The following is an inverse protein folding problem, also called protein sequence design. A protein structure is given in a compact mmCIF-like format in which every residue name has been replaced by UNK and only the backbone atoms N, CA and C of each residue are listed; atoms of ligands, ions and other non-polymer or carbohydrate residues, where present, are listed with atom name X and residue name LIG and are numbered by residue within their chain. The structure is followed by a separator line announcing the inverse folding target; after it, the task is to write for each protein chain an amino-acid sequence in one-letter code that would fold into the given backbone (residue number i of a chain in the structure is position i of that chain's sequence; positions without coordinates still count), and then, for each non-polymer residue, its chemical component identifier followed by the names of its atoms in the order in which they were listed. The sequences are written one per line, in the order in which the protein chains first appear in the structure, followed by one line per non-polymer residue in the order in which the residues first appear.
data_IF_334299155147
#
_entry.id   IF_334299155147
#
_cell.length_a   1.000
_cell.length_b   1.000
_cell.length_c   1.000
_cell.angle_alpha   90.00
_cell.angle_beta   90.00
_cell.angle_gamma   90.00
#
_symmetry.space_group_name_H-M   'P 1'
#
loop_
_entity.id
_entity.type
_entity.pdbx_description
1 polymer ?
#
# COMPACT_ATOMS: atom_id res chain seq x y z
N UNK A 1 -24.96 12.21 -13.88
CA UNK A 1 -25.59 11.81 -12.38
C UNK A 1 -26.97 11.79 -12.48
N UNK A 2 -27.95 10.93 -13.70
CA UNK A 2 -29.29 10.46 -13.74
C UNK A 2 -29.63 9.68 -12.39
N UNK A 3 -31.01 10.24 -11.76
CA UNK A 3 -31.74 9.14 -10.70
C UNK A 3 -31.53 7.88 -10.93
N UNK A 4 -32.00 7.64 -11.98
CA UNK A 4 -31.91 6.09 -12.19
C UNK A 4 -30.61 5.32 -12.03
N UNK A 5 -29.83 5.74 -13.25
CA UNK A 5 -28.20 5.42 -13.22
C UNK A 5 -27.60 5.31 -11.24
N UNK A 6 -27.68 6.58 -10.52
CA UNK A 6 -27.40 6.54 -9.37
C UNK A 6 -27.75 5.30 -8.71
N UNK A 7 -29.12 5.16 -8.61
CA UNK A 7 -29.76 3.77 -7.57
C UNK A 7 -29.43 2.51 -8.54
N UNK A 8 -29.02 2.55 -9.71
CA UNK A 8 -29.11 0.87 -9.93
C UNK A 8 -27.12 0.71 -9.42
N UNK A 9 -26.27 1.83 -10.10
CA UNK A 9 -24.74 1.92 -9.26
C UNK A 9 -24.77 1.64 -7.71
N UNK A 10 -26.13 2.53 -7.02
CA UNK A 10 -25.47 2.02 -5.56
C UNK A 10 -25.72 0.45 -5.45
N UNK A 11 -27.04 -0.19 -6.00
CA UNK A 11 -26.95 -1.45 -5.47
C UNK A 11 -25.69 -2.67 -5.92
N UNK A 12 -24.88 -2.08 -7.21
CA UNK A 12 -23.90 -2.35 -7.73
C UNK A 12 -22.90 -2.36 -6.29
N UNK A 13 -22.67 -1.16 -5.91
CA UNK A 13 -21.72 -1.32 -4.99
C UNK A 13 -21.92 -1.43 -3.29
N UNK A 14 -23.21 -1.61 -2.94
CA UNK A 14 -23.63 -2.50 -2.00
C UNK A 14 -23.39 -3.98 -1.98
N UNK A 15 -23.14 -5.16 -3.29
CA UNK A 15 -22.89 -6.42 -3.96
C UNK A 15 -21.73 -5.97 -3.87
N UNK A 16 -20.46 -4.90 -4.20
CA UNK A 16 -19.12 -5.09 -4.04
C UNK A 16 -18.83 -5.00 -2.66
N UNK A 17 -19.32 -4.40 -2.00
CA UNK A 17 -18.99 -4.27 -0.53
C UNK A 17 -19.70 -5.55 0.26
N UNK A 18 -20.39 -6.01 -0.56
CA UNK A 18 -20.81 -7.68 0.52
C UNK A 18 -19.64 -8.68 -0.33
N UNK A 19 -19.25 -8.81 -1.54
CA UNK A 19 -18.31 -9.57 -1.66
C UNK A 19 -16.58 -9.18 -1.89
N UNK A 20 -16.25 -8.26 -1.02
CA UNK A 20 -15.23 -8.14 -0.64
C UNK A 20 -15.65 -8.34 0.92
N UNK A 21 -16.36 -8.27 1.56
CA UNK A 21 -16.14 -8.90 3.13
C UNK A 21 -16.14 -10.29 3.42
N UNK A 22 -16.79 -10.73 2.06
CA UNK A 22 -16.56 -12.37 1.91
C UNK A 22 -15.26 -12.60 1.23
N UNK A 23 -14.20 -11.86 0.98
CA UNK A 23 -12.26 -11.87 0.39
C UNK A 23 -11.72 -11.91 1.78
N UNK A 24 -11.83 -13.19 2.41
CA UNK A 24 -10.96 -12.65 3.87
C UNK A 24 -9.44 -12.11 3.67
N UNK A 25 -8.75 -12.76 2.63
CA UNK A 25 -7.08 -12.56 1.48
C UNK A 25 -7.21 -10.24 1.61
N UNK A 26 -8.28 -9.97 1.14
CA UNK A 26 -8.69 -8.37 1.10
C UNK A 26 -8.81 -8.04 2.17
N UNK A 27 -10.19 -8.46 2.57
CA UNK A 27 -10.66 -7.35 4.18
C UNK A 27 -9.07 -7.49 5.04
N UNK A 28 -8.43 -8.08 5.40
CA UNK A 28 -7.21 -8.46 5.94
C UNK A 28 -6.31 -7.12 6.13
N UNK A 29 -6.60 -6.60 5.02
CA UNK A 29 -5.37 -5.45 4.66
C UNK A 29 -6.11 -3.62 4.76
N UNK A 30 -7.78 -3.72 4.98
CA UNK A 30 -7.99 -2.94 5.18
C UNK A 30 -8.54 -2.85 6.50
N UNK A 31 -8.77 -4.25 7.29
CA UNK A 31 -8.62 -3.78 8.49
C UNK A 31 -7.42 -3.07 9.21
N UNK A 32 -5.86 -3.93 8.55
CA UNK A 32 -4.74 -3.51 8.61
C UNK A 32 -4.70 -1.79 8.89
N UNK A 33 -4.98 -0.95 7.70
CA UNK A 33 -5.08 -0.14 7.50
C UNK A 33 -5.86 0.81 8.34
N UNK A 34 -7.17 0.59 8.87
CA UNK A 34 -7.81 1.07 9.74
C UNK A 34 -7.28 0.67 11.00
N UNK A 35 -5.85 -0.15 11.84
CA UNK A 35 -5.56 -0.03 12.77
C UNK A 35 -4.70 0.43 13.14
N UNK A 36 -3.96 0.84 11.72
CA UNK A 36 -2.35 1.74 11.74
C UNK A 36 -3.05 3.28 11.72
N UNK A 37 -3.97 3.39 11.20
CA UNK A 37 -4.80 5.11 11.21
C UNK A 37 -5.66 4.78 11.78
N UNK A 38 -5.64 4.83 12.84
CA UNK A 38 -7.61 4.90 13.33
C UNK A 38 -7.80 6.44 13.45
N UNK A 39 -9.27 6.51 13.27
CA UNK A 39 -10.13 8.12 13.32
C UNK A 39 -9.41 8.88 12.16
N UNK A 40 -8.11 8.53 11.15
CA UNK A 40 -7.87 9.46 10.59
C UNK A 40 -8.53 8.77 9.25
N UNK A 41 -8.35 10.19 7.81
CA UNK A 41 -9.18 9.52 6.63
C UNK A 41 -8.21 8.49 5.71
N UNK A 42 -6.93 8.34 6.19
CA UNK A 42 -6.23 7.34 5.65
C UNK A 42 -6.96 5.63 5.76
N UNK A 43 -7.31 5.82 6.95
CA UNK A 43 -8.07 4.68 7.72
C UNK A 43 -9.34 3.53 7.21
N UNK A 44 -9.84 4.79 6.61
CA UNK A 44 -11.62 4.46 6.23
C UNK A 44 -11.34 3.79 4.87
N UNK A 45 -12.25 3.14 4.62
CA UNK A 45 -12.97 1.92 3.76
C UNK A 45 -13.44 2.90 2.16
N UNK A 46 -12.42 2.28 0.97
CA UNK A 46 -12.86 3.62 -0.22
C UNK A 46 -14.31 3.08 -0.28
N UNK A 47 -14.82 1.64 -0.48
CA UNK A 47 -15.97 1.17 -0.85
C UNK A 47 -16.86 2.70 0.20
N UNK A 48 -16.21 3.12 1.47
CA UNK A 48 -17.28 3.25 2.72
C UNK A 48 -17.92 2.17 3.18
N UNK A 49 -19.18 2.28 3.94
CA UNK A 49 -19.91 1.55 4.33
C UNK A 49 -21.11 1.42 3.77
N UNK A 50 -22.44 0.40 3.91
CA UNK A 50 -23.57 -0.02 3.20
C UNK A 50 -24.31 1.37 4.12
N UNK A 51 -24.27 1.77 5.21
CA UNK A 51 -25.30 2.69 5.56
C UNK A 51 -24.76 4.33 5.06
N UNK A 52 -23.11 4.56 4.82
CA UNK A 52 -22.75 5.35 4.09
C UNK A 52 -23.44 5.71 2.56
N UNK A 53 -23.27 4.60 1.69
CA UNK A 53 -23.56 4.41 0.42
C UNK A 53 -25.16 4.44 0.02
N UNK A 54 -26.42 4.07 0.82
CA UNK A 54 -27.42 3.76 0.71
C UNK A 54 -27.58 5.55 1.45
N UNK A 55 -26.86 6.16 2.23
CA UNK A 55 -27.68 7.55 2.45
C UNK A 55 -27.00 8.68 1.36
N UNK A 56 -26.32 8.16 0.52
CA UNK A 56 -25.88 9.41 -0.28
C UNK A 56 -26.18 9.51 -1.55
N UNK A 57 -26.55 10.69 -1.54
CA UNK A 57 -27.17 11.56 -2.46
C UNK A 57 -26.96 12.05 -3.34
N UNK A 58 -27.66 11.99 -4.59
CA UNK A 58 -27.30 13.19 -6.15
C UNK A 58 -26.44 14.31 -5.58
N UNK A 59 -26.75 15.55 -5.13
CA UNK A 59 -26.35 16.36 -4.80
C UNK A 59 -24.82 16.39 -3.96
N UNK A 60 -24.83 15.76 -3.36
CA UNK A 60 -24.12 15.10 -2.61
C UNK A 60 -22.27 14.79 -3.85
N UNK A 61 -22.76 13.43 -4.34
CA UNK A 61 -22.44 13.11 -5.35
C UNK A 61 -21.37 14.28 -6.20
N UNK A 62 -22.51 15.02 -7.04
CA UNK A 62 -22.42 16.21 -7.90
C UNK A 62 -21.51 17.68 -7.08
N UNK A 63 -21.66 18.02 -5.60
CA UNK A 63 -21.20 18.43 -4.96
C UNK A 63 -19.92 18.14 -5.04
N UNK A 64 -19.19 16.51 -4.46
CA UNK A 64 -17.79 16.55 -4.47
C UNK A 64 -17.57 16.18 -6.00
N UNK A 65 -17.84 15.84 -6.83
CA UNK A 65 -17.49 16.18 -8.16
C UNK A 65 -16.92 17.91 -8.52
N UNK A 66 -18.02 18.71 -8.25
CA UNK A 66 -17.39 20.14 -8.57
C UNK A 66 -16.38 20.81 -7.07
N UNK A 67 -16.52 20.02 -6.35
CA UNK A 67 -15.30 20.25 -5.43
C UNK A 67 -14.11 19.72 -5.91
N UNK A 68 -13.43 18.66 -6.37
CA UNK A 68 -12.63 18.38 -6.19
C UNK A 68 -11.98 17.53 -7.52
N UNK A 69 -12.63 17.60 -8.42
CA UNK A 69 -12.14 17.37 -10.16
C UNK A 69 -12.37 19.00 -10.66
N UNK A 70 -11.53 19.17 -10.41
CA UNK A 70 -10.88 20.84 -10.68
C UNK A 70 -9.34 20.69 -11.53
N UNK A 71 -9.13 21.65 -12.86
CA UNK A 71 -8.00 21.12 -13.20
C UNK A 71 -6.83 21.52 -12.99
N UNK A 72 -6.80 22.30 -11.39
CA UNK A 72 -5.08 22.14 -10.98
C UNK A 72 -5.07 20.89 -10.38
N UNK A 73 -6.29 20.34 -10.09
CA UNK A 73 -6.25 18.81 -9.22
C UNK A 73 -6.20 17.21 -10.48
N UNK A 74 -5.89 17.26 -11.49
CA UNK A 74 -6.08 16.93 -12.37
C UNK A 74 -4.49 16.83 -13.29
N UNK A 75 -4.25 15.99 -13.59
CA UNK A 75 -3.21 15.27 -14.75
C UNK A 75 -3.75 13.93 -15.66
N UNK A 76 -3.46 14.77 -16.57
CA UNK A 76 -3.55 13.85 -18.22
C UNK A 76 -2.68 13.53 -18.85
N UNK A 77 -2.36 11.78 -18.71
CA UNK A 77 -1.46 11.10 -18.77
C UNK A 77 -1.15 10.83 -19.79
N UNK A 78 -0.66 10.61 -21.24
CA UNK A 78 -0.89 9.73 -22.68
C UNK A 78 0.73 9.38 -22.73
N UNK A 79 0.43 7.96 -23.35
CA UNK A 79 1.85 7.08 -23.97
C UNK A 79 1.64 5.90 -24.99
N UNK A 80 2.66 6.14 -25.86
CA UNK A 80 2.35 5.44 -27.43
C UNK A 80 2.39 5.87 -28.63
N UNK A 81 2.18 5.73 -29.43
CA UNK A 81 2.28 6.31 -31.07
C UNK A 81 1.36 7.78 -31.16
N UNK A 82 2.42 8.93 -30.46
CA UNK A 82 1.20 10.00 -30.22
C UNK A 82 2.26 11.40 -30.35
N UNK A 83 2.02 12.37 -30.98
CA UNK A 83 2.60 13.79 -30.96
C UNK A 83 2.39 14.71 -29.59
N UNK A 84 2.90 15.25 -28.74
CA UNK A 84 2.76 15.91 -28.12
C UNK A 84 1.25 17.53 -27.70
N UNK A 85 2.17 18.13 -29.22
CA UNK A 85 1.25 19.50 -29.29
C UNK A 85 0.10 18.85 -29.68
N UNK A 86 0.04 17.72 -30.35
CA UNK A 86 -1.23 17.38 -30.82
C UNK A 86 -2.30 16.83 -30.06
N UNK A 87 -2.16 16.36 -28.88
CA UNK A 87 -2.31 15.81 -27.93
C UNK A 87 -2.91 17.17 -26.98
N UNK A 88 -1.79 17.95 -26.76
CA UNK A 88 -2.11 19.26 -25.85
C UNK A 88 -3.16 20.01 -26.29
N UNK A 89 -2.79 20.37 -27.72
CA UNK A 89 -3.81 21.17 -28.39
C UNK A 89 -5.06 20.73 -28.39
N UNK A 90 -5.53 19.12 -28.45
CA UNK A 90 -6.51 18.47 -28.77
C UNK A 90 -7.86 18.73 -27.27
N UNK A 91 -6.52 18.92 -26.29
CA UNK A 91 -6.96 18.81 -24.50
C UNK A 91 -7.55 20.34 -24.71
N UNK A 92 -6.35 21.06 -25.76
CA UNK A 92 -7.01 22.74 -24.58
C UNK A 92 -8.39 22.92 -25.31
N UNK A 93 -8.85 22.36 -26.69
CA UNK A 93 -9.86 23.14 -27.34
C UNK A 93 -11.08 21.94 -26.60
N UNK A 94 -10.87 21.00 -26.01
CA UNK A 94 -12.60 20.43 -25.30
C UNK A 94 -12.07 20.42 -23.89
N UNK A 95 -11.01 20.65 -23.13
CA UNK A 95 -11.35 21.07 -21.57
C UNK A 95 -11.14 22.69 -21.55
N UNK A 96 -12.28 23.10 -21.13
CA UNK A 96 -12.21 24.74 -20.91
C UNK A 96 -11.74 25.01 -19.76
N UNK A 97 -10.56 26.18 -19.54
CA UNK A 97 -9.79 26.42 -18.59
C UNK A 97 -11.20 27.05 -17.72
N UNK A 98 -11.62 26.15 -16.45
CA UNK A 98 -12.30 26.75 -16.37
C UNK A 98 -11.43 26.82 -14.63
N UNK A 99 -11.31 28.23 -13.98
CA UNK A 99 -10.37 28.96 -13.12
C UNK A 99 -11.26 28.10 -11.75
N UNK A 100 -10.11 27.80 -11.09
CA UNK A 100 -10.08 27.20 -9.98
C UNK A 100 -9.12 26.63 -9.08
N UNK A 101 -8.74 26.97 -7.66
CA UNK A 101 -7.96 26.70 -7.03
C UNK A 101 -7.69 24.86 -6.76
N UNK A 102 -6.38 24.38 -6.21
CA UNK A 102 -6.39 23.09 -6.01
C UNK A 102 -7.23 23.06 -4.46
N UNK A 103 -8.22 21.69 -4.29
CA UNK A 103 -9.18 21.67 -3.07
C UNK A 103 -7.84 21.89 -1.76
N UNK A 104 -7.97 22.28 -0.79
CA UNK A 104 -7.44 22.70 -0.01
C UNK A 104 -7.72 21.49 0.84
N UNK A 105 -6.93 20.84 1.38
CA UNK A 105 -6.60 19.33 2.12
C UNK A 105 -6.72 19.65 3.95
N UNK A 106 -7.85 19.40 4.72
CA UNK A 106 -7.65 19.09 5.77
C UNK A 106 -6.64 18.48 6.65
N UNK A 107 -5.78 19.28 7.29
CA UNK A 107 -4.64 18.30 8.21
C UNK A 107 -5.42 17.39 9.14
N UNK A 108 -4.83 16.44 9.60
CA UNK A 108 -5.20 15.26 10.61
C UNK A 108 -4.60 14.83 11.32
N UNK A 109 -4.33 14.49 12.61
CA UNK A 109 -3.28 13.97 13.63
C UNK A 109 -3.61 12.94 13.31
N UNK A 110 -2.38 11.75 13.35
CA UNK A 110 -2.05 10.64 13.91
C UNK A 110 -2.64 10.08 15.07
N UNK A 111 -3.35 9.38 15.18
CA UNK A 111 -3.58 8.78 16.37
C UNK A 111 -2.57 7.77 16.78
N UNK A 112 -2.62 6.67 18.01
CA UNK A 112 -1.48 6.15 18.40
C UNK A 112 -2.48 4.35 17.80
N UNK A 113 -1.84 3.75 17.14
CA UNK A 113 -2.23 2.63 16.37
C UNK A 113 -3.09 1.74 17.51
N UNK A 114 -3.60 0.94 16.63
CA UNK A 114 -4.55 0.10 17.30
C UNK A 114 -3.60 -1.53 17.02
N UNK A 115 -2.96 -2.32 18.24
CA UNK A 115 -2.05 -2.79 17.92
C UNK A 115 -2.37 -4.36 17.57
N UNK A 116 -3.67 -4.52 17.54
CA UNK A 116 -4.22 -5.48 17.16
C UNK A 116 -5.75 -5.22 16.96
N UNK A 117 -6.11 -5.83 15.52
CA UNK A 117 -7.22 -6.05 15.00
C UNK A 117 -8.10 -7.76 14.73
N UNK A 118 -9.04 -7.88 14.82
CA UNK A 118 -9.24 -9.51 14.43
C UNK A 118 -10.83 -9.39 14.05
N UNK A 119 -11.31 -10.50 13.01
CA UNK A 119 -12.14 -10.56 12.23
C UNK A 119 -12.79 -12.00 12.06
N UNK A 120 -13.12 -12.32 12.96
CA UNK A 120 -13.85 -14.05 13.43
C UNK A 120 -14.43 -14.56 11.95
N UNK A 121 -13.81 -15.50 11.12
CA UNK A 121 -14.45 -15.53 9.85
C UNK A 121 -14.53 -17.35 9.69
N UNK A 122 -15.75 -17.89 9.65
CA UNK A 122 -15.67 -19.83 9.24
C UNK A 122 -14.32 -19.90 7.64
N UNK A 123 -13.20 -19.77 8.26
CA UNK A 123 -12.33 -19.98 7.00
C UNK A 123 -11.14 -21.12 7.44
N UNK A 124 -10.83 -21.45 5.88
CA UNK A 124 -10.05 -22.76 6.04
C UNK A 124 -8.41 -22.38 6.24
N UNK A 125 -8.20 -20.81 5.96
CA UNK A 125 -7.19 -20.20 6.02
C UNK A 125 -7.13 -19.01 6.86
N UNK A 126 -6.48 -18.94 7.62
CA UNK A 126 -5.83 -17.61 8.77
C UNK A 126 -4.75 -16.71 7.33
N UNK A 127 -5.99 -15.22 7.55
CA UNK A 127 -5.63 -14.42 6.77
C UNK A 127 -4.59 -13.29 7.57
N UNK A 128 -3.09 -12.94 7.50
CA UNK A 128 -2.56 -11.90 8.78
C UNK A 128 -1.91 -11.08 7.82
N UNK A 129 -2.01 -9.77 8.20
CA UNK A 129 -0.99 -8.59 7.88
C UNK A 129 -0.44 -8.09 9.13
N UNK A 130 0.86 -8.16 9.14
CA UNK A 130 1.83 -7.58 10.35
C UNK A 130 2.47 -6.11 9.59
N UNK A 131 2.58 -4.97 10.03
CA UNK A 131 2.96 -3.89 9.67
C UNK A 131 3.32 -2.89 10.68
N UNK A 132 3.39 -1.83 10.12
CA UNK A 132 3.96 -0.58 10.92
C UNK A 132 3.72 0.91 9.95
N UNK A 133 3.42 2.11 10.75
CA UNK A 133 4.05 3.03 9.42
C UNK A 133 5.60 3.27 9.05
N UNK A 134 5.20 4.08 7.76
CA UNK A 134 6.70 3.92 7.51
C UNK A 134 7.03 5.32 6.54
N UNK A 135 7.21 5.27 5.37
CA UNK A 135 7.96 6.90 5.11
C UNK A 135 6.18 7.42 4.25
N UNK A 136 6.76 8.87 4.33
CA UNK A 136 5.45 9.68 3.60
C UNK A 136 5.91 9.19 2.19
N UNK A 137 5.09 9.64 1.01
CA UNK A 137 5.20 9.64 -0.83
C UNK A 137 6.72 10.88 -1.02
N UNK A 138 6.56 11.14 -0.39
CA UNK A 138 7.52 12.65 -0.54
C UNK A 138 9.20 12.45 0.09
N UNK A 139 9.16 11.62 0.98
CA UNK A 139 10.67 11.07 1.32
C UNK A 139 11.59 10.46 0.27
N UNK A 140 12.84 11.45 0.76
CA UNK A 140 14.09 11.03 0.19
C UNK A 140 14.55 9.46 0.20
N UNK A 141 14.02 8.72 1.39
CA UNK A 141 14.75 7.53 1.15
C UNK A 141 13.76 6.89 0.63
N UNK A 142 12.54 6.86 -0.15
CA UNK A 142 11.88 6.29 -0.75
C UNK A 142 12.34 4.73 -1.67
N UNK A 143 13.64 5.04 -2.16
CA UNK A 143 14.21 4.36 -3.23
C UNK A 143 14.97 2.99 -1.81
N UNK A 144 15.39 3.56 -1.13
CA UNK A 144 16.06 2.55 0.19
C UNK A 144 15.14 1.68 0.95
N UNK A 145 13.47 1.93 1.28
CA UNK A 145 12.52 1.66 1.50
C UNK A 145 12.28 0.79 0.18
N UNK A 146 11.97 0.97 -0.58
CA UNK A 146 11.82 0.10 -1.80
C UNK A 146 12.92 -0.88 -2.12
N UNK A 147 14.37 -1.17 -1.82
CA UNK A 147 15.10 -2.11 -1.87
C UNK A 147 15.01 -2.64 -0.81
N UNK A 148 14.29 -2.26 0.72
CA UNK A 148 14.08 -2.70 2.42
C UNK A 148 12.98 -3.83 1.76
N UNK A 149 11.86 -2.93 0.74
CA UNK A 149 11.08 -3.58 1.03
C UNK A 149 11.02 -5.21 -0.10
N UNK A 150 11.80 -5.10 -0.79
CA UNK A 150 12.44 -5.98 -2.10
C UNK A 150 13.23 -7.36 -1.51
N UNK A 151 14.16 -7.02 -0.46
CA UNK A 151 14.25 -8.14 0.34
C UNK A 151 13.81 -8.70 1.41
N UNK A 152 12.71 -7.87 2.01
CA UNK A 152 11.96 -8.32 3.13
C UNK A 152 11.02 -9.42 2.01
N UNK A 153 10.01 -8.93 1.13
CA UNK A 153 9.23 -9.56 1.12
C UNK A 153 8.99 -9.86 -0.49
N UNK A 154 9.63 -8.74 -1.18
CA UNK A 154 9.21 -8.40 -2.60
C UNK A 154 9.27 -9.69 -3.61
N UNK A 155 9.84 -10.48 -3.39
CA UNK A 155 9.95 -11.28 -4.42
C UNK A 155 10.33 -12.88 -4.07
N UNK A 156 10.67 -13.89 -5.29
CA UNK A 156 10.53 -15.29 -4.60
C UNK A 156 12.10 -15.94 -3.83
N UNK A 157 13.36 -14.17 -4.27
CA UNK A 157 14.29 -14.25 -3.16
C UNK A 157 14.34 -13.63 -1.99
N UNK A 158 13.05 -13.19 -1.54
CA UNK A 158 13.45 -12.75 -0.27
C UNK A 158 13.50 -13.38 0.30
N UNK A 159 13.32 -12.83 1.88
CA UNK A 159 13.63 -13.54 3.03
C UNK A 159 12.20 -14.16 3.43
N UNK A 160 11.23 -13.69 3.75
CA UNK A 160 9.84 -14.46 4.25
C UNK A 160 9.65 -15.12 2.95
N UNK A 161 10.00 -14.99 1.81
CA UNK A 161 9.36 -15.96 0.71
C UNK A 161 10.58 -17.63 0.43
N UNK A 162 11.83 -16.94 1.42
CA UNK A 162 12.63 -18.34 1.48
C UNK A 162 12.59 -19.02 2.63
N UNK A 163 12.30 -18.44 3.49
CA UNK A 163 12.15 -19.10 5.06
C UNK A 163 11.05 -19.87 5.22
N UNK A 164 9.67 -19.03 5.03
CA UNK A 164 8.02 -19.21 5.20
C UNK A 164 7.60 -20.60 4.69
N UNK A 165 7.79 -19.81 3.00
CA UNK A 165 7.22 -20.35 2.00
C UNK A 165 8.35 -21.83 1.56
N UNK A 166 9.66 -21.43 0.84
CA UNK A 166 10.43 -22.27 0.10
C UNK A 166 11.13 -23.39 1.08
N UNK A 167 11.29 -22.92 2.12
CA UNK A 167 11.66 -24.16 3.25
C UNK A 167 11.05 -24.70 4.45
N UNK A 168 10.15 -23.76 4.60
CA UNK A 168 8.99 -24.36 5.69
C UNK A 168 8.18 -24.97 5.35
N UNK A 169 7.12 -24.31 4.12
CA UNK A 169 6.11 -24.78 3.32
C UNK A 169 4.86 -24.27 4.03
N UNK A 170 4.92 -23.42 5.13
CA UNK A 170 3.68 -23.01 6.03
C UNK A 170 3.06 -22.26 5.33
N UNK A 171 3.20 -21.78 4.39
CA UNK A 171 2.07 -20.50 3.66
C UNK A 171 1.93 -20.87 1.76
N UNK A 172 0.88 -20.38 1.71
CA UNK A 172 1.09 -20.68 -0.28
C UNK A 172 1.27 -19.42 -0.92
N UNK A 173 0.94 -18.41 0.32
CA UNK A 173 1.28 -16.60 -0.06
C UNK A 173 2.03 -16.09 0.94
N UNK A 174 3.18 -15.16 0.72
CA UNK A 174 3.47 -14.36 1.54
C UNK A 174 4.66 -13.65 0.67
N UNK A 175 4.54 -12.05 1.02
CA UNK A 175 4.57 -10.75 0.57
C UNK A 175 4.65 -10.05 1.21
N UNK A 176 5.52 -8.41 1.05
CA UNK A 176 5.81 -7.73 1.44
C UNK A 176 5.11 -6.34 0.46
N UNK A 177 4.71 -5.47 0.55
CA UNK A 177 4.34 -4.15 -0.07
C UNK A 177 4.51 -3.05 1.10
N UNK A 178 4.84 -1.66 0.47
CA UNK A 178 4.72 -0.46 0.67
C UNK A 178 3.88 0.82 0.07
N UNK A 179 2.95 1.29 1.18
CA UNK A 179 2.07 2.50 0.83
C UNK A 179 2.62 3.38 0.95
N UNK A 180 2.20 4.22 0.25
CA UNK A 180 3.32 5.33 0.29
C UNK A 180 1.65 7.26 0.53
N UNK A 181 1.36 7.48 1.33
CA UNK A 181 0.63 8.88 1.30
C UNK A 181 0.97 10.38 1.75
N UNK A 182 0.51 11.11 1.60
CA UNK A 182 1.28 12.89 1.31
C UNK A 182 1.60 12.88 2.89
N UNK A 183 1.78 12.21 3.93
CA UNK A 183 2.18 12.85 5.83
C UNK A 183 2.67 11.52 6.32
N UNK A 184 2.28 10.44 5.54
CA UNK A 184 2.47 8.81 6.01
C UNK A 184 2.99 7.99 5.00
N UNK A 185 3.09 6.63 5.78
CA UNK A 185 3.24 5.31 4.68
C UNK A 185 3.22 4.16 5.50
N UNK A 186 3.00 3.39 4.70
CA UNK A 186 2.93 1.68 5.65
C UNK A 186 3.49 0.64 4.88
N UNK A 187 4.60 -0.17 5.17
CA UNK A 187 5.17 -1.16 5.56
C UNK A 187 4.17 -2.56 6.12
N UNK A 188 3.78 -3.47 5.38
CA UNK A 188 3.36 -4.29 5.75
C UNK A 188 3.38 -5.38 5.32
N UNK A 189 3.37 -6.68 5.72
CA UNK A 189 3.58 -8.17 5.53
C UNK A 189 2.27 -9.04 5.68
N UNK A 190 1.67 -9.63 4.52
CA UNK A 190 0.55 -10.74 4.29
C UNK A 190 1.22 -12.03 4.43
N UNK A 191 0.52 -12.77 5.11
CA UNK A 191 0.70 -14.27 4.41
C UNK A 191 -0.59 -14.57 5.27
N UNK A 192 -0.92 -16.03 4.08
CA UNK A 192 -1.94 -16.51 4.24
C UNK A 192 -1.63 -18.00 4.79
N UNK A 193 -2.23 -18.44 5.83
CA UNK A 193 -1.77 -19.82 6.99
C UNK A 193 -2.91 -20.95 6.65
N UNK A 194 -2.51 -21.96 7.18
CA UNK A 194 -3.67 -23.11 7.95
C UNK A 194 -3.69 -22.16 9.63
N UNK A 195 -5.05 -22.02 10.05
CA UNK A 195 -5.22 -21.42 11.21
C UNK A 195 -3.97 -22.10 12.53
N UNK A 196 -3.79 -23.40 12.59
CA UNK A 196 -3.21 -24.11 13.40
C UNK A 196 -1.64 -23.66 13.46
N UNK A 197 -1.00 -22.96 12.13
CA UNK A 197 -0.14 -22.74 11.94
C UNK A 197 0.28 -21.15 12.01
N UNK A 198 -0.47 -20.28 12.10
CA UNK A 198 -0.72 -18.47 12.37
C UNK A 198 0.39 -18.25 13.29
N UNK A 199 0.80 -18.82 14.80
CA UNK A 199 0.92 -18.48 15.26
C UNK A 199 3.15 -18.86 15.04
N UNK A 200 3.54 -20.00 14.65
CA UNK A 200 4.17 -20.15 13.97
C UNK A 200 4.60 -19.29 12.97
N UNK A 201 3.51 -18.48 12.07
CA UNK A 201 4.17 -17.61 10.79
C UNK A 201 4.05 -16.25 11.71
N UNK A 202 3.65 -15.84 12.08
CA UNK A 202 3.90 -14.94 12.68
C UNK A 202 5.03 -14.65 13.69
N UNK A 203 5.55 -15.43 14.14
CA UNK A 203 7.11 -15.37 15.00
C UNK A 203 8.28 -15.23 13.53
N UNK A 204 7.79 -16.13 12.80
CA UNK A 204 8.72 -16.21 11.67
C UNK A 204 8.47 -14.59 10.87
N UNK A 205 7.48 -14.15 10.99
CA UNK A 205 7.62 -12.78 10.23
C UNK A 205 8.23 -11.68 11.34
N UNK A 206 8.37 -11.92 12.91
CA UNK A 206 8.49 -10.92 13.62
C UNK A 206 9.90 -11.26 13.74
N UNK A 207 10.72 -12.56 13.57
CA UNK A 207 11.83 -12.53 13.87
C UNK A 207 12.75 -12.34 12.37
N UNK A 208 12.37 -12.20 11.01
CA UNK A 208 12.64 -11.82 10.31
C UNK A 208 13.05 -10.24 9.70
N UNK A 209 11.95 -9.60 10.77
CA UNK A 209 11.85 -7.82 10.49
C UNK A 209 12.88 -7.80 11.80
N UNK A 210 12.44 -8.55 12.90
CA UNK A 210 13.99 -7.88 14.04
C UNK A 210 15.24 -8.54 13.36
N UNK A 211 15.67 -9.39 12.47
CA UNK A 211 16.90 -9.71 12.09
C UNK A 211 17.21 -8.89 11.45
N UNK A 212 16.39 -8.09 9.95
CA UNK A 212 16.45 -7.38 8.90
C UNK A 212 17.08 -5.85 9.95
N UNK A 213 16.54 -5.66 10.67
CA UNK A 213 16.45 -4.30 11.91
C UNK A 213 17.78 -4.36 12.38
N UNK A 214 17.75 -5.23 13.61
CA UNK A 214 19.25 -5.57 13.84
C UNK A 214 20.75 -5.58 12.98
N UNK A 215 20.31 -6.56 12.50
CA UNK A 215 21.92 -7.46 10.74
C UNK A 215 21.83 -6.52 10.04
N UNK A 216 20.91 -5.91 9.40
CA UNK A 216 20.80 -5.36 8.12
C UNK A 216 20.42 -6.00 6.74
N UNK A 217 20.85 -5.20 6.08
CA UNK A 217 20.83 -6.31 4.47
C UNK A 217 22.54 -6.51 4.06
N UNK A 218 22.81 -7.71 3.63
CA UNK A 218 23.90 -8.72 2.61
C UNK A 218 24.54 -7.70 1.33
N UNK A 219 25.20 -7.43 0.88
CA UNK A 219 25.25 -6.91 -0.76
C UNK A 219 25.29 -7.85 -1.37
N UNK A 220 25.01 -8.75 -1.31
CA UNK A 220 24.21 -10.07 -2.26
C UNK A 220 22.83 -9.64 -2.27
N UNK A 221 22.15 -9.96 -1.13
CA UNK A 221 20.94 -9.26 -1.22
C UNK A 221 20.74 -7.81 -1.73
N UNK A 222 21.40 -6.50 -1.47
CA UNK A 222 21.21 -5.48 -1.98
C UNK A 222 21.18 -5.28 -3.43
N UNK A 223 22.45 -6.56 -4.24
CA UNK A 223 22.71 -6.54 -5.79
C UNK A 223 21.16 -7.09 -6.25
N UNK A 224 20.67 -8.00 -5.94
CA UNK A 224 19.40 -8.65 -6.03
C UNK A 224 18.55 -8.26 -5.90
N UNK A 225 17.95 -7.11 -5.18
CA UNK A 225 16.80 -6.01 -4.94
C UNK A 225 17.13 -5.24 -5.83
N UNK A 226 18.12 -4.72 -5.92
CA UNK A 226 18.25 -2.99 -6.92
C UNK A 226 18.19 -4.00 -8.29
N UNK A 227 19.07 -5.06 -8.57
CA UNK A 227 18.57 -6.14 -9.94
C UNK A 227 17.18 -6.07 -10.53
N UNK A 228 16.40 -6.60 -9.38
CA UNK A 228 15.05 -6.87 -9.98
C UNK A 228 14.11 -5.73 -9.70
N UNK A 229 14.59 -4.99 -8.84
CA UNK A 229 13.87 -3.00 -9.36
C UNK A 229 14.14 -2.86 -10.67
N UNK A 230 15.35 -2.62 -11.02
CA UNK A 230 15.55 -1.90 -12.27
C UNK A 230 15.20 -3.06 -13.26
N UNK A 231 14.91 -4.16 -13.10
CA UNK A 231 14.59 -5.47 -14.03
C UNK A 231 13.02 -5.07 -14.17
N UNK A 232 12.59 -5.16 -13.29
CA UNK A 232 10.94 -5.21 -13.50
C UNK A 232 10.52 -3.68 -13.89
N UNK A 233 11.09 -2.81 -13.79
CA UNK A 233 10.92 -1.26 -14.37
C UNK A 233 11.46 -1.65 -15.92
N UNK A 234 11.93 -2.35 -16.22
CA UNK A 234 12.65 -2.19 -17.87
C UNK A 234 11.59 -3.01 -18.45
N UNK A 235 11.27 -3.95 -17.83
CA UNK A 235 9.50 -5.32 -18.50
C UNK A 235 8.60 -4.15 -18.77
N UNK A 236 8.20 -3.49 -17.43
CA UNK A 236 7.23 -3.02 -17.24
C UNK A 236 6.67 -1.49 -18.55
N UNK A 237 8.25 -1.11 -18.85
CA UNK A 237 8.37 -0.02 -20.11
C UNK A 237 7.95 -0.63 -21.31
N UNK A 238 7.22 -1.93 -21.96
CA UNK A 238 7.19 -2.50 -22.66
C UNK A 238 6.20 -2.22 -22.89
N UNK A 239 5.32 -2.00 -22.29
CA UNK A 239 3.51 -1.67 -22.36
C UNK A 239 3.64 -0.02 -21.83
N UNK A 240 2.46 -0.07 -22.81
CA UNK A 240 2.18 2.00 -23.06
C UNK A 240 1.64 2.33 -21.94
N UNK A 241 0.50 1.68 -21.25
CA UNK A 241 -0.35 1.48 -19.95
C UNK A 241 0.33 2.01 -18.81
N UNK A 242 1.51 1.09 -19.02
CA UNK A 242 2.20 1.31 -17.68
C UNK A 242 3.44 2.23 -17.88
N UNK A 243 3.73 2.69 -19.02
CA UNK A 243 3.94 4.04 -18.74
C UNK A 243 3.33 5.08 -18.96
N UNK A 244 2.13 5.21 -19.13
CA UNK A 244 1.39 5.93 -18.72
C UNK A 244 0.74 6.13 -17.50
N UNK A 245 1.00 5.38 -16.61
CA UNK A 245 0.23 5.40 -15.25
C UNK A 245 1.82 5.79 -14.48
N UNK A 246 2.89 5.51 -15.09
CA UNK A 246 4.38 5.92 -14.30
C UNK A 246 4.17 7.64 -14.79
N UNK A 247 3.82 8.08 -15.51
CA UNK A 247 3.86 9.57 -16.09
C UNK A 247 3.05 9.99 -15.19
N UNK A 248 1.65 9.42 -15.41
CA UNK A 248 0.27 10.17 -14.47
C UNK A 248 0.57 9.73 -12.92
N UNK A 249 1.29 9.08 -12.53
CA UNK A 249 1.18 8.68 -10.95
C UNK A 249 2.44 9.94 -10.81
N UNK A 250 3.41 9.52 -11.49
CA UNK A 250 4.46 10.89 -10.49
C UNK A 250 4.35 11.90 -10.57
N UNK A 251 3.74 12.62 -11.78
CA UNK A 251 3.17 14.05 -11.95
C UNK A 251 2.49 14.21 -10.38
N UNK A 252 1.22 12.93 -10.10
CA UNK A 252 0.20 13.46 -9.45
C UNK A 252 0.85 13.10 -7.74
N UNK A 253 1.37 12.10 -8.00
CA UNK A 253 1.98 12.21 -6.53
C UNK A 253 3.02 12.58 -6.33
N UNK A 254 4.12 12.90 -6.86
CA UNK A 254 5.45 13.50 -6.64
C UNK A 254 5.70 14.55 -6.76
N UNK A 255 5.01 15.17 -8.16
CA UNK A 255 5.49 16.79 -8.77
C UNK A 255 6.82 16.57 -9.73
N UNK A 256 7.03 15.62 -9.44
CA UNK A 256 8.05 15.29 -10.47
C UNK A 256 8.00 13.89 -11.51
N UNK A 257 8.91 14.01 -12.50
CA UNK A 257 8.28 12.97 -13.68
C UNK A 257 9.87 12.58 -13.75
N UNK A 258 10.67 11.99 -12.87
CA UNK A 258 12.01 10.94 -12.99
C UNK A 258 12.05 10.05 -14.41
N UNK A 259 12.77 10.50 -15.46
CA UNK A 259 13.39 9.65 -16.43
C UNK A 259 13.70 8.34 -15.93
N UNK A 260 13.74 7.61 -16.85
CA UNK A 260 13.91 5.94 -16.23
C UNK A 260 15.72 5.63 -16.44
N UNK A 261 16.53 6.58 -16.70
CA UNK A 261 17.87 6.91 -16.17
C UNK A 261 18.39 7.20 -14.93
N UNK A 262 17.59 8.44 -14.46
CA UNK A 262 17.64 8.92 -13.15
C UNK A 262 16.57 7.57 -12.17
N UNK A 263 15.90 7.10 -12.27
CA UNK A 263 15.57 6.07 -11.41
C UNK A 263 16.47 4.77 -11.15
N UNK A 264 17.12 4.74 -12.42
CA UNK A 264 18.08 3.97 -12.33
C UNK A 264 19.14 4.24 -11.32
N UNK A 265 19.42 5.19 -11.72
CA UNK A 265 20.42 5.72 -10.76
C UNK A 265 20.38 6.32 -9.27
N UNK A 266 19.00 6.50 -9.17
CA UNK A 266 18.57 6.63 -7.61
C UNK A 266 18.41 5.37 -6.98
N UNK A 267 18.23 4.55 -7.81
CA UNK A 267 18.25 2.82 -6.97
C UNK A 267 19.35 2.39 -6.96
N UNK A 268 20.71 2.83 -7.70
CA UNK A 268 21.87 1.94 -7.96
C UNK A 268 22.79 3.07 -6.87
N UNK A 269 22.40 4.00 -6.51
CA UNK A 269 23.19 4.51 -5.59
C UNK A 269 22.73 4.58 -4.37
N UNK A 270 21.42 3.24 -3.77
CA UNK A 270 21.11 3.35 -2.67
C UNK A 270 22.19 2.07 -1.90
N UNK A 271 23.04 2.81 -0.94
CA UNK A 271 23.83 1.56 -0.15
C UNK A 271 23.41 0.69 0.75
N UNK A 272 24.31 0.16 1.64
CA UNK A 272 23.55 -1.21 2.80
C UNK A 272 23.24 0.13 4.17
N UNK A 273 24.03 1.19 3.94
CA UNK A 273 23.50 2.17 5.33
C UNK A 273 22.94 2.77 4.72
N UNK A 274 22.22 3.10 3.64
CA UNK A 274 20.69 3.76 3.45
C UNK A 274 20.02 2.54 4.07
N UNK A 275 19.73 1.75 3.36
CA UNK A 275 18.60 0.38 3.82
C UNK A 275 18.49 0.33 5.57
N UNK A 276 19.43 0.21 5.82
CA UNK A 276 19.69 0.68 7.49
C UNK A 276 19.23 1.38 7.84
N UNK A 277 19.91 2.82 7.66
CA UNK A 277 18.81 3.84 8.49
C UNK A 277 17.48 3.63 7.99
N UNK A 278 16.78 3.49 6.83
CA UNK A 278 15.29 3.10 6.88
C UNK A 278 14.78 2.17 7.62
N UNK A 279 15.59 0.84 7.72
CA UNK A 279 15.37 -0.17 8.57
C UNK A 279 15.08 0.25 9.81
N UNK A 280 15.51 0.88 10.46
CA UNK A 280 15.97 1.66 11.82
C UNK A 280 14.18 2.59 11.64
N UNK A 281 14.37 3.41 11.03
CA UNK A 281 13.34 4.68 10.98
C UNK A 281 11.78 3.99 10.42
N UNK A 282 11.88 2.24 9.97
CA UNK A 282 10.65 2.29 9.65
C UNK A 282 10.21 0.85 10.75
N UNK A 283 11.25 0.39 10.86
CA UNK A 283 10.72 -1.51 11.53
C UNK A 283 11.06 -1.02 13.15
N UNK A 284 11.74 -0.15 13.01
CA UNK A 284 11.04 0.46 15.18
C UNK A 284 10.27 0.90 15.38
N UNK A 285 9.28 1.01 14.39
CA UNK A 285 7.93 1.64 14.69
C UNK A 285 7.20 0.67 15.34
N UNK A 286 5.81 1.40 16.09
CA UNK A 286 4.58 0.42 16.68
C UNK A 286 4.75 -1.02 15.45
N UNK A 287 4.73 -2.53 15.54
CA UNK A 287 3.88 -3.31 14.98
C UNK A 287 2.05 -3.07 14.90
N UNK A 288 1.66 -3.43 14.11
CA UNK A 288 -0.04 -3.88 13.95
C UNK A 288 -0.34 -5.45 13.45
N UNK A 289 -0.88 -6.05 13.96
CA UNK A 289 -1.32 -7.21 13.73
C UNK A 289 -2.70 -7.25 13.09
N UNK A 290 -3.15 -7.43 11.89
CA UNK A 290 -4.92 -7.84 11.52
C UNK A 290 -4.78 -9.34 10.85
N UNK A 291 -5.65 -9.71 11.63
CA UNK A 291 -6.04 -11.30 11.10
C UNK A 291 -7.51 -11.16 10.79
N UNK A 292 -7.68 -12.28 9.71
CA UNK A 292 -9.01 -12.37 9.93
C UNK A 292 -9.13 -14.30 9.09
N UNK A 293 -9.89 -14.84 10.30
CA UNK A 293 -10.00 -16.31 10.62
C UNK A 293 -10.69 -16.80 11.14
N UNK A 294 -10.38 -18.24 11.60
CA UNK A 294 -11.79 -19.21 12.61
C UNK A 294 -11.07 -18.81 14.06
N UNK A 295 -10.89 -17.58 14.76
CA UNK A 295 -9.80 -17.54 15.71
C UNK A 295 -11.07 -16.64 16.96
N UNK A 296 -11.03 -16.25 18.00
CA UNK A 296 -12.02 -15.66 18.99
C UNK A 296 -10.52 -14.75 19.11
N UNK A 297 -11.27 -13.74 19.79
CA UNK A 297 -10.31 -12.03 19.82
C UNK A 297 -8.95 -12.54 21.12
N UNK A 298 -10.13 -13.18 22.13
CA UNK A 298 -8.43 -13.56 23.23
C UNK A 298 -7.58 -14.16 22.84
N UNK A 299 -7.79 -15.33 21.29
CA UNK A 299 -6.59 -15.74 21.53
C UNK A 299 -5.47 -15.65 21.03
N UNK A 300 -5.32 -14.54 20.20
CA UNK A 300 -4.26 -13.35 19.92
C UNK A 300 -3.59 -12.55 20.91
N UNK A 301 -4.47 -12.52 22.39
CA UNK A 301 -3.41 -11.34 23.28
C UNK A 301 -1.97 -12.46 23.75
N UNK A 302 -2.13 -14.12 23.52
CA UNK A 302 -0.78 -14.75 23.86
C UNK A 302 0.17 -15.22 22.15
N UNK A 303 -0.10 -14.29 21.66
CA UNK A 303 0.41 -14.63 19.94
C UNK A 303 0.95 -13.16 19.65
N UNK A 304 0.56 -11.88 20.07
CA UNK A 304 0.86 -10.65 20.23
C UNK A 304 2.61 -10.56 20.15
N UNK A 305 3.03 -9.79 18.46
CA UNK A 305 4.67 -9.35 18.43
C UNK A 305 4.72 -8.41 19.41
N UNK A 306 5.08 -8.71 20.08
CA UNK A 306 5.69 -7.48 21.19
C UNK A 306 7.22 -7.33 20.62
N UNK A 307 6.74 -5.59 20.33
CA UNK A 307 8.31 -5.23 19.88
C UNK A 307 9.21 -5.35 21.23
N UNK A 308 10.29 -6.07 21.06
CA UNK A 308 11.49 -6.08 21.88
C UNK A 308 12.40 -5.06 22.01
N UNK A 309 12.03 -3.87 20.88
CA UNK A 309 13.08 -2.87 20.62
C UNK A 309 12.61 -1.89 21.99
N UNK A 310 13.21 -1.81 23.39
CA UNK A 310 13.11 -1.37 24.47
C UNK A 310 12.85 0.35 24.17
N UNK A 311 12.22 1.07 24.22
CA UNK A 311 12.28 2.82 23.86
C UNK A 311 13.68 2.89 25.04
N UNK A 312 14.43 3.39 24.60
CA UNK A 312 15.19 4.37 25.45
C UNK A 312 15.16 5.16 26.38
#
# INVERSE_FOLDING_TARGET
FRPDEIESERQVILEEILMHEDEPSELVHDLFIEALFPDHPIGREVLGTAETISALSRDAIAGHFLAHYRPPNLVLAAAGNLHHDEVAAGLERRMSPAPGQRPVRDGFEFGAPRPQIVSTRPTEQANVVVGMRALSRGDEDRFALSVLNQVLGGGMSSRLFQEIREQRGLVYAVYSYRSAYLESGALAVYAGTAPTRTAEVLQLIGDELDRLLQGGVTDHELALAKGHLKGSLALALEDSGSRMNRIGRSELVHGEVLSVSELVERTDAVTRSDVQRVAERVLGNERVVALVGPFEEAALTDMALTSTVASP
#
